data_IF_356634554013
#
_entry.id   IF_356634554013
#
_cell.length_a   1.000
_cell.length_b   1.000
_cell.length_c   1.000
_cell.angle_alpha   90.00
_cell.angle_beta   90.00
_cell.angle_gamma   90.00
#
_symmetry.space_group_name_H-M   'P 1'
#
loop_
_entity.id
_entity.type
_entity.pdbx_description
1 polymer ?
#
# COMPACT_ATOMS: atom_id res chain seq x y z
N UNK A 1 -14.41 36.18 -20.88
CA UNK A 1 -14.98 34.46 -21.08
C UNK A 1 -14.15 33.88 -20.08
N UNK A 2 -14.93 33.45 -18.78
CA UNK A 2 -15.05 32.67 -17.31
C UNK A 2 -15.25 31.11 -17.72
N UNK A 3 -13.83 30.56 -17.91
CA UNK A 3 -13.43 29.41 -17.75
C UNK A 3 -14.70 28.64 -16.60
N UNK A 4 -15.63 27.57 -16.54
CA UNK A 4 -16.14 27.59 -15.54
C UNK A 4 -15.56 26.26 -15.01
N UNK A 5 -14.90 26.43 -13.82
CA UNK A 5 -14.10 25.77 -12.56
C UNK A 5 -15.23 24.83 -12.56
N UNK A 6 -15.08 23.72 -13.08
CA UNK A 6 -15.40 21.92 -12.73
C UNK A 6 -15.28 21.74 -11.11
N UNK A 7 -16.52 21.33 -10.65
CA UNK A 7 -16.62 21.13 -9.04
C UNK A 7 -15.56 19.60 -8.45
N UNK A 8 -15.05 19.28 -9.57
CA UNK A 8 -13.94 17.90 -9.09
C UNK A 8 -12.76 18.12 -9.21
N UNK A 9 -12.00 18.97 -8.34
CA UNK A 9 -10.60 19.17 -8.25
C UNK A 9 -10.33 17.24 -6.74
N UNK A 10 -10.42 16.60 -7.73
CA UNK A 10 -10.34 15.66 -6.76
C UNK A 10 -8.83 15.17 -6.93
N UNK A 11 -8.14 15.12 -6.08
CA UNK A 11 -6.77 14.41 -5.56
C UNK A 11 -7.37 13.53 -4.91
N UNK A 12 -7.55 12.19 -5.86
CA UNK A 12 -7.28 11.03 -5.19
C UNK A 12 -6.02 10.07 -4.64
N UNK A 13 -5.63 9.82 -3.58
CA UNK A 13 -4.48 9.94 -3.03
C UNK A 13 -4.51 8.70 -2.31
N UNK A 14 -4.01 7.79 -2.20
CA UNK A 14 -3.40 7.05 -1.17
C UNK A 14 -1.70 6.96 -1.03
N UNK A 15 -1.54 7.60 0.44
CA UNK A 15 -0.41 7.79 0.93
C UNK A 15 0.27 6.49 1.54
N UNK A 16 1.59 6.98 1.49
CA UNK A 16 2.67 6.03 2.16
C UNK A 16 2.48 6.39 3.58
N UNK A 17 2.41 5.26 4.92
CA UNK A 17 2.78 5.97 5.98
C UNK A 17 4.22 6.57 5.71
N UNK A 18 4.24 7.66 6.42
CA UNK A 18 5.72 8.15 6.78
C UNK A 18 6.40 7.17 7.95
N UNK A 19 7.05 6.45 8.35
CA UNK A 19 7.76 6.37 9.36
C UNK A 19 9.29 7.68 9.24
N UNK A 20 9.10 8.64 10.39
CA UNK A 20 10.17 9.79 10.65
C UNK A 20 11.28 8.70 11.12
N UNK A 21 12.26 8.64 10.02
CA UNK A 21 13.84 8.20 10.33
C UNK A 21 14.37 9.07 11.38
N UNK A 22 14.87 9.00 12.36
CA UNK A 22 15.69 10.05 13.15
C UNK A 22 16.72 10.11 12.12
N UNK A 23 17.70 11.03 12.14
CA UNK A 23 18.62 11.17 11.76
C UNK A 23 20.44 10.36 12.33
N UNK A 24 20.61 9.18 11.82
CA UNK A 24 21.35 8.78 13.03
C UNK A 24 22.98 9.53 12.85
N UNK A 25 23.05 10.17 13.68
CA UNK A 25 24.57 11.16 13.95
C UNK A 25 25.39 9.87 14.44
N UNK A 26 26.62 10.15 13.20
CA UNK A 26 28.02 9.19 13.36
C UNK A 26 28.83 9.54 15.01
N UNK A 27 28.59 8.64 15.68
CA UNK A 27 30.22 8.81 16.70
C UNK A 27 30.44 7.14 16.74
N UNK A 28 31.36 6.56 16.32
CA UNK A 28 32.22 5.70 16.80
C UNK A 28 33.44 5.81 17.28
N UNK A 29 33.90 6.00 18.66
CA UNK A 29 35.20 5.53 19.14
C UNK A 29 35.71 4.51 18.68
N UNK A 30 36.76 4.39 18.16
CA UNK A 30 38.00 3.48 17.74
C UNK A 30 38.60 3.03 19.16
N UNK A 31 38.42 1.40 19.10
CA UNK A 31 39.31 1.02 19.74
C UNK A 31 39.58 -0.15 20.27
N UNK A 32 41.13 -0.49 20.10
CA UNK A 32 41.84 -1.40 19.41
C UNK A 32 41.93 -2.79 19.98
N UNK A 33 42.63 -3.47 19.46
CA UNK A 33 42.81 -4.73 19.29
C UNK A 33 43.42 -5.39 20.54
N UNK A 34 42.11 -6.99 21.27
CA UNK A 34 42.51 -7.81 21.71
C UNK A 34 42.21 -8.81 21.32
N UNK A 35 43.06 -9.93 21.33
CA UNK A 35 43.18 -11.34 20.66
C UNK A 35 42.52 -11.89 21.66
N UNK A 36 41.59 -12.69 21.54
CA UNK A 36 41.02 -13.35 22.64
C UNK A 36 40.09 -14.95 22.14
N UNK A 37 40.69 -16.16 22.03
CA UNK A 37 39.81 -17.46 21.79
C UNK A 37 38.74 -17.43 21.83
N UNK A 38 37.70 -18.09 20.76
CA UNK A 38 36.53 -18.07 21.02
C UNK A 38 36.03 -19.80 20.97
N UNK A 39 35.32 -20.55 21.61
CA UNK A 39 34.65 -21.30 21.65
C UNK A 39 33.54 -21.66 20.55
N UNK A 40 33.92 -22.49 19.71
CA UNK A 40 32.75 -22.91 18.36
C UNK A 40 31.86 -23.55 18.93
N UNK A 41 30.61 -22.84 18.83
CA UNK A 41 29.28 -23.12 19.15
C UNK A 41 28.47 -23.42 18.05
N UNK A 42 28.34 -24.68 17.59
CA UNK A 42 27.29 -24.72 16.42
C UNK A 42 26.01 -24.14 16.48
N UNK A 43 25.80 -22.77 15.32
CA UNK A 43 24.56 -22.49 15.45
C UNK A 43 24.12 -23.15 14.12
N UNK A 44 22.64 -23.37 14.69
CA UNK A 44 21.37 -24.40 13.67
C UNK A 44 21.58 -23.12 12.46
N UNK A 45 22.13 -24.07 11.58
CA UNK A 45 21.72 -23.54 10.09
C UNK A 45 20.09 -23.58 10.29
N UNK A 46 20.21 -22.17 9.32
CA UNK A 46 19.02 -21.16 9.23
C UNK A 46 18.60 -21.93 8.01
N UNK A 47 18.02 -23.21 7.67
CA UNK A 47 17.40 -23.48 6.35
C UNK A 47 16.90 -23.02 5.67
N UNK A 48 17.53 -22.89 4.50
CA UNK A 48 17.22 -21.94 3.11
C UNK A 48 15.57 -22.58 2.76
N UNK A 49 14.40 -22.13 2.87
CA UNK A 49 13.37 -22.62 2.37
C UNK A 49 13.42 -22.43 1.38
N UNK A 50 13.18 -23.36 0.68
CA UNK A 50 12.55 -23.64 -0.67
C UNK A 50 11.61 -22.37 -1.38
N UNK A 51 11.75 -21.51 -1.67
CA UNK A 51 11.06 -20.44 -2.06
C UNK A 51 10.12 -21.34 -3.38
N UNK A 52 9.92 -22.47 -3.44
CA UNK A 52 9.13 -22.40 -4.70
C UNK A 52 7.66 -22.47 -4.81
N UNK A 53 6.71 -21.40 -5.08
CA UNK A 53 5.31 -21.45 -5.65
C UNK A 53 4.97 -20.31 -5.19
N UNK A 54 3.63 -19.99 -5.72
CA UNK A 54 3.02 -18.70 -6.34
C UNK A 54 2.23 -18.38 -4.62
N UNK A 55 3.09 -17.31 -3.80
CA UNK A 55 2.34 -16.90 -2.24
C UNK A 55 1.31 -16.51 -2.24
N UNK A 56 1.11 -15.77 -3.50
CA UNK A 56 -0.34 -14.79 -3.65
C UNK A 56 -1.27 -15.13 -4.19
N UNK A 57 -2.70 -14.98 -4.52
CA UNK A 57 -3.27 -15.27 -6.06
C UNK A 57 -4.49 -14.59 -5.75
N UNK A 58 -5.05 -13.72 -7.30
CA UNK A 58 -6.06 -12.95 -7.48
C UNK A 58 -7.22 -13.99 -7.26
N UNK A 59 -8.44 -13.65 -6.54
CA UNK A 59 -9.67 -14.29 -6.61
C UNK A 59 -11.18 -13.38 -6.44
N UNK A 60 -12.14 -13.95 -6.84
CA UNK A 60 -13.13 -12.79 -6.73
C UNK A 60 -13.09 -12.83 -4.98
N UNK A 61 -13.52 -11.25 -4.61
CA UNK A 61 -13.21 -10.58 -3.32
C UNK A 61 -15.09 -11.03 -2.83
N UNK A 62 -15.16 -10.82 -1.49
CA UNK A 62 -16.46 -10.66 -0.37
C UNK A 62 -16.72 -9.41 -0.28
N UNK A 63 -15.70 -8.27 -0.70
CA UNK A 63 -15.60 -6.93 -0.14
C UNK A 63 -16.16 -6.12 -1.96
N UNK A 64 -15.23 -6.23 -2.62
CA UNK A 64 -15.31 -5.53 -4.17
C UNK A 64 -14.87 -6.42 -4.54
N UNK A 65 -15.42 -6.99 -5.88
CA UNK A 65 -14.61 -7.43 -7.56
C UNK A 65 -13.91 -8.46 -7.11
N UNK A 66 -12.90 -8.30 -7.54
CA UNK A 66 -11.23 -8.86 -7.24
C UNK A 66 -10.41 -8.42 -5.79
N UNK A 67 -9.84 -9.56 -5.50
CA UNK A 67 -9.39 -9.44 -4.66
C UNK A 67 -7.66 -10.29 -4.10
N UNK A 68 -6.61 -10.60 -3.47
CA UNK A 68 -5.54 -10.89 -3.30
C UNK A 68 -5.59 -12.01 -2.18
N UNK A 69 -4.91 -12.99 -2.50
CA UNK A 69 -4.94 -13.96 -1.17
C UNK A 69 -3.86 -14.63 -0.85
N UNK A 70 -3.13 -14.59 0.56
CA UNK A 70 -2.27 -15.06 1.03
C UNK A 70 -2.81 -16.65 0.88
N UNK A 71 -1.49 -17.58 -0.21
CA UNK A 71 -1.84 -19.30 -0.39
C UNK A 71 -0.26 -19.89 0.98
N UNK A 72 0.05 -19.23 1.49
CA UNK A 72 1.17 -19.31 2.29
C UNK A 72 1.30 -18.44 3.43
N UNK A 73 1.52 -19.11 4.54
CA UNK A 73 2.03 -18.13 5.87
C UNK A 73 2.65 -16.91 5.43
N UNK A 74 2.56 -15.52 5.74
CA UNK A 74 3.00 -14.82 5.72
C UNK A 74 3.75 -13.75 6.98
N UNK A 75 5.04 -13.83 7.31
CA UNK A 75 5.74 -13.05 8.57
C UNK A 75 5.38 -11.72 8.65
N UNK A 76 5.00 -11.19 9.84
CA UNK A 76 5.12 -9.34 10.03
C UNK A 76 6.22 -9.10 9.51
N UNK A 77 6.05 -7.91 8.54
CA UNK A 77 7.17 -7.07 8.11
C UNK A 77 7.92 -7.23 6.98
N UNK A 78 7.04 -8.68 6.43
CA UNK A 78 7.36 -9.26 5.23
C UNK A 78 6.77 -8.26 3.85
N UNK A 79 7.74 -7.71 3.33
CA UNK A 79 7.53 -7.47 1.92
C UNK A 79 6.98 -8.35 0.42
N UNK A 80 5.51 -8.08 0.72
CA UNK A 80 4.74 -9.51 -0.27
C UNK A 80 4.90 -9.07 -1.80
N UNK A 81 4.73 -8.05 -2.30
CA UNK A 81 4.70 -7.88 -3.72
C UNK A 81 5.02 -6.04 -3.90
N UNK A 82 5.06 -5.89 -4.73
CA UNK A 82 5.71 -4.31 -5.38
C UNK A 82 4.31 -3.70 -5.99
N UNK A 83 4.14 -2.80 -5.87
CA UNK A 83 3.09 -1.95 -6.29
C UNK A 83 3.05 -1.75 -7.92
N UNK A 84 3.42 -2.40 -8.72
CA UNK A 84 3.86 -1.93 -10.13
C UNK A 84 2.98 -0.73 -11.00
N UNK A 85 3.29 -0.37 -11.97
CA UNK A 85 2.24 0.36 -12.93
C UNK A 85 3.21 1.22 -13.71
N UNK A 86 2.32 2.01 -15.00
CA UNK A 86 3.10 3.30 -15.27
C UNK A 86 3.21 4.49 -14.44
N UNK A 87 4.51 5.16 -14.16
CA UNK A 87 4.71 6.11 -13.50
C UNK A 87 4.52 7.33 -14.36
N UNK A 88 3.36 8.09 -14.33
CA UNK A 88 3.15 9.53 -14.87
C UNK A 88 3.31 10.33 -13.57
N UNK A 89 2.99 11.45 -14.42
CA UNK A 89 2.87 12.95 -13.57
C UNK A 89 1.36 12.80 -12.77
N UNK A 90 0.95 13.81 -11.99
CA UNK A 90 -0.53 14.13 -11.72
C UNK A 90 -1.20 14.53 -13.00
N UNK A 91 -0.54 15.66 -13.67
CA UNK A 91 -1.06 16.29 -14.36
C UNK A 91 -2.06 15.25 -15.60
N UNK A 92 -0.91 13.82 -16.01
CA UNK A 92 -1.49 12.61 -16.82
C UNK A 92 -2.21 11.82 -15.94
N UNK A 93 -2.23 11.91 -15.09
CA UNK A 93 -3.35 10.87 -14.28
C UNK A 93 -4.55 11.52 -14.51
N UNK A 94 -4.44 13.11 -13.78
CA UNK A 94 -6.17 13.64 -13.88
C UNK A 94 -6.77 13.55 -15.49
N UNK A 95 -5.86 13.70 -16.30
CA UNK A 95 -6.15 14.04 -17.88
C UNK A 95 -6.81 12.05 -18.21
N UNK A 96 -6.43 10.86 -17.58
CA UNK A 96 -6.70 9.99 -17.51
C UNK A 96 -7.72 9.42 -17.31
N UNK A 97 -8.21 10.09 -15.68
CA UNK A 97 -9.44 9.99 -14.64
C UNK A 97 -10.82 10.45 -15.53
N UNK A 98 -11.71 9.23 -15.52
CA UNK A 98 -11.47 8.86 -14.97
C UNK A 98 -11.35 7.31 -15.48
N UNK A 99 -10.73 5.95 -15.13
CA UNK A 99 -10.31 5.08 -15.52
C UNK A 99 -11.68 4.20 -16.24
N UNK A 100 -12.62 4.35 -15.52
CA UNK A 100 -13.82 3.70 -15.94
C UNK A 100 -15.23 4.71 -15.97
N UNK A 101 -15.61 5.50 -16.65
CA UNK A 101 -16.42 6.53 -16.49
C UNK A 101 -17.76 6.00 -15.57
N UNK A 102 -18.34 4.58 -16.06
CA UNK A 102 -19.61 4.15 -15.25
C UNK A 102 -18.80 3.52 -13.52
N UNK A 103 -17.64 3.36 -13.49
CA UNK A 103 -17.38 3.90 -11.91
C UNK A 103 -16.55 4.43 -11.27
N UNK A 104 -16.57 6.02 -12.05
CA UNK A 104 -15.49 6.76 -11.34
C UNK A 104 -14.30 7.01 -10.69
N UNK A 105 -15.19 6.43 -9.30
CA UNK A 105 -14.11 6.31 -7.87
C UNK A 105 -13.05 5.33 -7.99
N UNK A 106 -13.45 4.24 -8.73
CA UNK A 106 -12.95 2.99 -8.95
C UNK A 106 -11.28 3.56 -10.06
N UNK A 107 -10.21 3.89 -8.69
CA UNK A 107 -8.68 3.91 -9.79
C UNK A 107 -7.93 3.04 -9.00
N UNK A 108 -6.82 3.12 -10.17
CA UNK A 108 -5.62 2.27 -9.48
C UNK A 108 -4.39 3.08 -9.76
N UNK A 109 -4.48 4.22 -9.28
CA UNK A 109 -3.77 5.55 -8.78
C UNK A 109 -3.18 5.21 -7.25
N UNK A 110 -1.68 4.91 -7.38
CA UNK A 110 -0.97 5.13 -6.29
C UNK A 110 0.03 6.48 -5.70
N UNK A 111 -0.05 7.44 -5.41
CA UNK A 111 1.01 8.80 -5.48
C UNK A 111 2.16 8.13 -4.78
N UNK A 112 3.42 8.95 -4.94
CA UNK A 112 4.48 8.87 -4.58
C UNK A 112 4.65 9.75 -3.81
N UNK A 113 5.95 9.77 -3.10
CA UNK A 113 6.00 10.95 -2.54
C UNK A 113 6.96 12.23 -3.04
N UNK A 114 7.54 12.03 -4.29
CA UNK A 114 7.81 12.88 -5.34
C UNK A 114 7.40 13.46 -6.17
N UNK A 115 5.72 13.40 -5.63
CA UNK A 115 4.57 13.83 -6.46
C UNK A 115 4.29 13.13 -7.27
N UNK A 116 4.87 12.02 -8.49
CA UNK A 116 4.10 11.26 -9.39
C UNK A 116 3.24 10.55 -8.79
N UNK A 117 3.05 9.72 -9.57
CA UNK A 117 1.34 8.42 -9.64
C UNK A 117 2.04 7.23 -10.38
N UNK A 118 1.70 6.09 -9.90
CA UNK A 118 1.83 5.11 -10.57
C UNK A 118 0.63 4.50 -10.56
N UNK A 119 0.39 4.81 -12.21
CA UNK A 119 -1.05 4.23 -12.90
C UNK A 119 -1.25 2.76 -12.74
N UNK A 120 -1.54 2.17 -12.10
CA UNK A 120 -1.82 0.67 -11.98
C UNK A 120 -2.48 -0.44 -12.65
N UNK A 121 -3.54 0.55 -13.74
CA UNK A 121 -4.13 0.19 -14.74
C UNK A 121 -3.47 -0.52 -15.45
N UNK A 122 -1.78 -0.13 -16.22
CA UNK A 122 -0.91 0.15 -17.20
C UNK A 122 -0.10 -1.39 -15.93
N UNK A 123 0.13 -1.74 -15.34
CA UNK A 123 0.62 -2.77 -14.42
C UNK A 123 0.38 -4.24 -14.82
N UNK A 124 1.38 -5.00 -14.37
CA UNK A 124 0.81 -6.80 -14.66
C UNK A 124 0.91 -7.39 -13.55
N UNK A 125 0.96 -6.78 -12.41
CA UNK A 125 1.09 -7.53 -11.32
C UNK A 125 -0.46 -7.90 -10.35
N UNK A 126 -0.56 -8.73 -9.38
CA UNK A 126 -1.29 -8.74 -8.22
C UNK A 126 -1.77 -7.70 -7.16
N UNK A 127 -1.04 -6.63 -7.41
CA UNK A 127 -0.79 -5.80 -6.45
C UNK A 127 -1.71 -4.51 -6.18
N UNK A 128 -2.38 -3.97 -7.49
CA UNK A 128 -3.55 -3.53 -7.66
C UNK A 128 -5.04 -4.27 -7.57
N UNK A 129 -5.58 -5.42 -6.98
CA UNK A 129 -5.79 -6.05 -6.95
C UNK A 129 -6.51 -6.05 -5.33
N UNK A 130 -5.28 -5.81 -4.07
CA UNK A 130 -5.58 -5.35 -3.31
C UNK A 130 -6.51 -4.40 -2.37
N UNK A 131 -7.42 -4.92 -2.09
CA UNK A 131 -8.76 -4.32 -1.69
C UNK A 131 -8.31 -2.94 -0.71
N UNK A 132 -9.37 -1.93 -0.10
CA UNK A 132 -8.90 -1.11 1.37
C UNK A 132 -9.92 -1.93 2.28
N UNK A 133 -9.07 -1.50 3.69
CA UNK A 133 -9.50 -2.22 5.04
C UNK A 133 -9.37 -0.84 5.86
N UNK A 134 -10.38 -0.65 6.76
CA UNK A 134 -10.19 0.31 8.06
C UNK A 134 -9.56 -0.66 8.94
N UNK A 135 -9.51 -1.49 9.23
CA UNK A 135 -8.49 -2.59 10.11
C UNK A 135 -7.64 -3.89 9.43
N UNK A 136 -6.79 -3.04 8.45
CA UNK A 136 -5.78 -3.96 7.60
C UNK A 136 -4.75 -4.84 8.24
N UNK A 137 -4.60 -6.12 7.12
CA UNK A 137 -3.44 -6.67 7.79
C UNK A 137 -2.15 -6.09 6.87
N UNK A 138 -2.08 -5.31 5.28
CA UNK A 138 -0.89 -5.19 5.25
C UNK A 138 -0.33 -3.14 5.13
N UNK A 139 0.57 -2.98 4.92
CA UNK A 139 0.35 -1.30 4.94
C UNK A 139 1.40 -1.15 3.66
N UNK A 140 1.52 -0.61 3.04
CA UNK A 140 2.35 0.70 2.25
C UNK A 140 3.80 0.94 3.01
N UNK A 141 4.82 0.53 1.98
CA UNK A 141 6.33 1.05 2.14
C UNK A 141 6.78 1.67 0.75
N UNK A 142 7.65 2.60 1.00
CA UNK A 142 7.98 3.40 -0.57
C UNK A 142 9.11 3.58 -0.05
N UNK A 143 10.06 2.84 -0.95
CA UNK A 143 11.23 2.65 -0.75
C UNK A 143 12.00 3.31 -2.25
N UNK A 144 12.69 4.50 -2.28
CA UNK A 144 13.35 4.92 -3.66
C UNK A 144 12.54 5.18 -4.79
N UNK A 145 11.18 5.58 -4.66
CA UNK A 145 10.03 5.54 -6.03
C UNK A 145 9.48 4.40 -5.82
N UNK A 146 9.71 3.33 -5.59
CA UNK A 146 9.06 2.19 -5.43
C UNK A 146 7.78 1.74 -3.87
N UNK A 147 7.04 1.03 -4.74
CA UNK A 147 5.93 1.00 -3.73
C UNK A 147 5.38 -0.79 -3.60
N UNK A 148 6.22 -1.21 -1.81
CA UNK A 148 5.78 -2.29 -1.78
C UNK A 148 4.78 -2.62 -1.06
N UNK A 149 3.63 -3.45 -0.46
CA UNK A 149 3.32 -4.50 0.08
C UNK A 149 3.96 -4.69 1.16
N UNK A 150 3.39 -4.33 2.14
CA UNK A 150 4.16 -4.82 3.46
C UNK A 150 3.07 -5.57 4.34
N UNK A 151 3.33 -6.81 4.75
CA UNK A 151 2.62 -7.37 5.64
C UNK A 151 2.24 -6.50 7.41
N UNK A 152 1.79 -5.97 7.86
CA UNK A 152 1.48 -5.23 9.10
C UNK A 152 1.80 -6.03 10.34
N UNK A 153 0.91 -7.38 9.94
CA UNK A 153 1.26 -8.76 10.83
C UNK A 153 1.26 -9.66 10.03
N UNK A 154 1.34 -11.16 11.01
CA UNK A 154 0.98 -12.00 10.42
C UNK A 154 -0.11 -12.54 9.85
N UNK A 155 -0.11 -13.14 8.53
CA UNK A 155 -1.42 -13.18 7.50
C UNK A 155 -1.51 -15.18 7.32
N UNK A 156 -2.33 -15.16 7.73
CA UNK A 156 -2.75 -16.88 7.43
C UNK A 156 -2.73 -17.66 5.69
N UNK A 157 -2.38 -18.68 5.42
CA UNK A 157 -3.22 -19.01 4.43
C UNK A 157 -4.51 -18.47 3.91
N UNK A 158 -4.97 -18.25 2.88
CA UNK A 158 -5.97 -17.96 3.07
C UNK A 158 -6.66 -16.46 2.95
N UNK A 159 -6.42 -15.88 3.91
CA UNK A 159 -6.68 -14.47 3.91
C UNK A 159 -6.60 -13.60 3.03
N UNK A 160 -7.30 -12.60 2.51
CA UNK A 160 -7.26 -11.57 1.90
C UNK A 160 -6.34 -10.63 2.46
N UNK A 161 -5.48 -10.26 1.61
CA UNK A 161 -4.90 -8.88 1.18
C UNK A 161 -5.58 -7.81 1.36
N UNK A 162 -5.35 -6.98 2.08
CA UNK A 162 -5.87 -5.36 2.16
C UNK A 162 -4.78 -3.86 3.06
N UNK A 163 -4.82 -3.46 2.47
CA UNK A 163 -4.33 -2.21 3.36
C UNK A 163 -5.49 -0.60 2.92
N UNK A 164 -4.88 -0.03 4.48
CA UNK A 164 -6.24 1.38 4.38
C UNK A 164 -5.48 2.34 3.16
N UNK A 165 -6.48 2.11 1.89
CA UNK A 165 -6.13 3.50 0.79
C UNK A 165 -5.56 5.04 1.07
N UNK A 166 -6.31 5.77 2.49
CA UNK A 166 -5.76 6.69 3.17
C UNK A 166 -5.68 7.76 2.06
N UNK A 167 -7.05 7.50 1.24
CA UNK A 167 -7.64 8.09 0.15
C UNK A 167 -7.71 9.83 0.90
N UNK A 168 -7.02 11.11 0.02
CA UNK A 168 -7.42 12.34 0.16
C UNK A 168 -7.68 13.01 -0.22
N UNK A 169 -8.48 14.18 -0.20
CA UNK A 169 -9.43 14.65 -1.09
C UNK A 169 -9.36 16.03 -0.09
N UNK A 170 -9.05 17.69 -1.12
CA UNK A 170 -9.32 18.62 -0.99
C UNK A 170 -10.83 19.12 -0.57
N UNK A 171 -10.87 20.02 0.58
CA UNK A 171 -11.60 20.56 1.10
C UNK A 171 -12.56 19.67 1.70
N UNK A 172 -14.22 20.13 2.26
CA UNK A 172 -14.58 19.57 3.33
C UNK A 172 -15.29 18.08 3.02
N UNK A 173 -15.12 17.32 3.90
CA UNK A 173 -15.75 15.48 3.79
C UNK A 173 -16.99 16.09 3.91
N UNK A 174 -18.02 16.10 3.22
CA UNK A 174 -19.21 16.03 3.49
C UNK A 174 -20.34 14.84 3.22
N UNK A 175 -21.54 14.84 3.89
CA UNK A 175 -22.23 13.12 4.03
C UNK A 175 -22.54 13.08 2.87
N UNK A 176 -22.48 13.52 1.77
CA UNK A 176 -22.21 13.43 -0.07
C UNK A 176 -21.10 12.34 -0.33
N UNK A 177 -19.71 13.08 -0.34
CA UNK A 177 -18.40 13.07 -0.39
C UNK A 177 -18.36 11.40 0.53
N UNK A 178 -18.74 11.37 1.65
CA UNK A 178 -18.21 10.43 2.19
C UNK A 178 -19.11 9.15 1.50
N UNK A 179 -20.51 8.82 1.12
CA UNK A 179 -21.13 8.05 0.55
C UNK A 179 -20.53 7.59 -1.06
N UNK A 180 -19.81 8.74 -1.64
CA UNK A 180 -19.56 8.80 -2.79
C UNK A 180 -18.41 7.48 -2.92
N UNK A 181 -17.61 7.42 -1.73
CA UNK A 181 -16.59 6.59 -1.51
C UNK A 181 -16.49 6.12 0.09
N UNK A 182 -18.17 5.71 0.20
CA UNK A 182 -18.31 4.32 0.76
C UNK A 182 -17.56 3.20 1.05
N UNK A 183 -16.87 2.51 2.41
CA UNK A 183 -16.40 2.10 2.38
C UNK A 183 -17.15 0.18 2.88
N UNK A 184 -16.78 -0.88 2.01
CA UNK A 184 -17.32 -2.15 2.74
C UNK A 184 -16.54 -2.79 2.86
N UNK A 185 -15.59 -2.40 3.94
CA UNK A 185 -14.48 -3.33 4.13
C UNK A 185 -15.25 -4.47 5.29
N UNK A 186 -16.30 -3.90 6.05
CA UNK A 186 -16.60 -5.14 7.05
C UNK A 186 -16.00 -5.13 8.17
N UNK A 187 -14.98 -4.50 8.36
CA UNK A 187 -14.28 -4.28 9.77
C UNK A 187 -14.82 -3.92 10.41
N UNK A 188 -14.93 -4.42 11.76
CA UNK A 188 -15.55 -4.30 12.94
C UNK A 188 -15.34 -2.31 13.06
N UNK A 189 -14.38 -2.11 13.21
CA UNK A 189 -13.77 -0.39 12.92
C UNK A 189 -13.74 0.14 11.64
N UNK A 190 -14.96 -0.10 10.82
CA UNK A 190 -15.10 0.67 9.44
C UNK A 190 -15.53 2.07 10.01
N UNK A 191 -14.60 3.04 9.03
CA UNK A 191 -14.87 4.15 8.86
C UNK A 191 -16.52 4.92 8.15
N UNK A 192 -16.76 3.78 7.65
CA UNK A 192 -17.85 4.03 6.27
C UNK A 192 -17.43 4.79 5.08
N UNK A 193 -15.97 5.54 5.16
CA UNK A 193 -15.30 5.99 3.60
C UNK A 193 -14.18 5.20 3.97
N UNK A 194 -13.60 5.16 2.72
CA UNK A 194 -12.46 4.95 2.01
C UNK A 194 -11.54 5.94 2.20
N UNK A 195 -12.08 7.49 3.01
CA UNK A 195 -11.07 8.52 2.90
C UNK A 195 -10.56 9.08 4.16
N UNK A 196 -9.44 9.06 4.00
CA UNK A 196 -8.38 9.40 5.21
C UNK A 196 -8.91 10.12 6.34
N UNK A 197 -9.31 9.96 7.70
CA UNK A 197 -9.57 10.92 8.85
C UNK A 197 -8.52 12.76 8.21
N UNK A 198 -9.10 13.59 8.59
CA UNK A 198 -8.73 14.70 8.51
C UNK A 198 -7.85 14.65 9.52
N UNK A 199 -6.82 15.37 9.54
CA UNK A 199 -6.10 16.03 10.56
C UNK A 199 -6.26 17.27 11.02
#
# INVERSE_FOLDING_TARGET
>A
MRLASHPYNCGLLARTGTHARAPMNSMYPKNPMTEGHVPNTLEPAAGKAKRSGRRIQVRRSGVHGKGVYALAPIAKGERIVEYTGQIITWKQALKRHPHDPSDPNHTFYFHIDDGRVIDGKFGTNAAKWINHSCQPNCETDEDDGRVWIIAKRAIKPGEELNYDYGLILDGRHTAKIKKEFECRCGSRKCRGTLLAPKR
#
